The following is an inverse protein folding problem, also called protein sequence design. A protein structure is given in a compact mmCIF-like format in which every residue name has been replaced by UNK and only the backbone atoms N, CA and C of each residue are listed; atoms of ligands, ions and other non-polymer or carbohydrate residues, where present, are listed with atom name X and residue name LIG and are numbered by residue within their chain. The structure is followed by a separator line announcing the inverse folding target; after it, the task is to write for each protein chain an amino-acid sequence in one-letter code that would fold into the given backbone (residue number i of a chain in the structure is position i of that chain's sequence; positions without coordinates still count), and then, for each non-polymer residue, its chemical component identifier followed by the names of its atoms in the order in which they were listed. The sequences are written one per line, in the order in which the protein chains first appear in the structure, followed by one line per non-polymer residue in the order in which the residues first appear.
data_IF_593179933333
#
_entry.id   IF_593179933333
#
_cell.length_a   1.000
_cell.length_b   1.000
_cell.length_c   1.000
_cell.angle_alpha   90.00
_cell.angle_beta   90.00
_cell.angle_gamma   90.00
#
_symmetry.space_group_name_H-M   'P 1'
#
loop_
_entity.id
_entity.type
_entity.pdbx_description
1 polymer ?
#
# COMPACT_ATOMS: atom_id res chain seq x y z
N UNK A 1 -1.56 31.45 -54.77
CA UNK A 1 -2.56 32.35 -54.76
C UNK A 1 -3.06 33.60 -53.93
N UNK A 2 -3.64 34.27 -54.03
CA UNK A 2 -3.75 35.77 -53.48
C UNK A 2 -4.50 35.76 -51.95
N UNK A 3 -3.89 36.16 -50.99
CA UNK A 3 -4.85 35.84 -50.03
C UNK A 3 -5.81 35.87 -49.83
N UNK A 4 -6.53 37.01 -50.10
CA UNK A 4 -8.51 36.82 -50.25
C UNK A 4 -8.87 35.52 -50.91
N UNK A 5 -8.18 35.40 -51.64
CA UNK A 5 -8.62 34.09 -52.41
C UNK A 5 -9.01 32.89 -51.39
N UNK A 6 -7.26 32.49 -50.84
CA UNK A 6 -6.83 31.67 -50.27
C UNK A 6 -8.15 31.59 -48.83
N UNK A 7 -8.60 32.91 -48.26
CA UNK A 7 -9.15 33.68 -46.89
C UNK A 7 -10.65 32.87 -47.39
N UNK A 8 -11.23 32.72 -48.51
CA UNK A 8 -12.15 32.75 -48.72
C UNK A 8 -12.20 31.05 -48.68
N UNK A 9 -11.59 30.08 -49.94
CA UNK A 9 -11.21 28.70 -49.91
C UNK A 9 -11.34 28.71 -48.31
N UNK A 10 -10.41 28.79 -47.30
CA UNK A 10 -10.10 28.34 -45.82
C UNK A 10 -11.34 29.05 -45.15
N UNK A 11 -12.29 29.60 -45.58
CA UNK A 11 -13.31 30.43 -44.71
C UNK A 11 -12.80 31.64 -43.43
N UNK A 12 -11.85 31.69 -43.65
CA UNK A 12 -11.16 32.93 -42.71
C UNK A 12 -11.25 34.20 -43.16
N UNK A 13 -11.03 35.02 -41.99
CA UNK A 13 -11.31 36.74 -42.43
C UNK A 13 -10.13 37.34 -43.30
N UNK A 14 -10.10 37.80 -44.53
CA UNK A 14 -9.20 38.16 -45.16
C UNK A 14 -7.66 38.83 -44.28
N UNK A 15 -7.89 39.89 -43.40
CA UNK A 15 -7.06 40.29 -42.62
C UNK A 15 -6.55 39.06 -42.18
N UNK A 16 -6.64 38.44 -41.44
CA UNK A 16 -6.00 37.20 -41.10
C UNK A 16 -5.51 36.52 -41.78
N UNK A 17 -5.67 36.20 -42.47
CA UNK A 17 -4.66 35.39 -44.15
C UNK A 17 -3.78 36.44 -44.18
N UNK A 18 -3.50 37.72 -44.79
CA UNK A 18 -2.74 39.06 -44.83
C UNK A 18 -1.64 38.50 -43.46
N UNK A 19 -1.89 38.50 -42.52
CA UNK A 19 -0.93 38.50 -41.41
C UNK A 19 -0.66 37.23 -40.78
N UNK A 20 -1.14 36.15 -41.55
CA UNK A 20 -0.16 34.69 -41.39
C UNK A 20 0.68 34.80 -42.90
N UNK A 21 0.40 35.71 -43.59
CA UNK A 21 0.96 35.69 -44.69
C UNK A 21 2.60 36.39 -44.73
N UNK A 22 1.97 37.50 -43.89
CA UNK A 22 3.13 38.34 -42.85
C UNK A 22 4.18 37.63 -42.52
N UNK A 23 3.65 37.11 -41.48
CA UNK A 23 4.36 36.02 -40.27
C UNK A 23 5.17 34.94 -41.34
N UNK A 24 4.53 33.90 -42.27
CA UNK A 24 5.19 33.16 -43.36
C UNK A 24 6.37 34.08 -43.97
N UNK A 25 6.30 34.71 -44.14
CA UNK A 25 6.72 35.71 -45.41
C UNK A 25 8.49 35.82 -44.63
N UNK A 26 8.00 36.74 -43.42
CA UNK A 26 9.50 36.82 -42.72
C UNK A 26 9.97 35.60 -41.92
N UNK A 27 9.69 34.91 -41.46
CA UNK A 27 10.29 33.14 -40.37
C UNK A 27 9.35 32.08 -41.85
N UNK A 28 9.54 31.37 -42.82
CA UNK A 28 9.27 30.61 -42.99
C UNK A 28 9.31 28.75 -42.45
N UNK A 29 10.18 29.10 -41.48
CA UNK A 29 10.55 27.80 -40.33
C UNK A 29 9.84 28.15 -39.36
N UNK A 30 8.80 29.02 -39.03
CA UNK A 30 7.77 28.89 -38.40
C UNK A 30 6.69 27.98 -38.74
N UNK A 31 6.67 26.45 -39.03
CA UNK A 31 5.51 26.06 -38.66
C UNK A 31 3.82 27.32 -38.52
N UNK A 32 3.11 26.40 -39.31
CA UNK A 32 1.61 26.71 -39.48
C UNK A 32 1.23 27.61 -38.07
N UNK A 33 0.53 29.25 -37.98
CA UNK A 33 0.52 29.57 -36.70
C UNK A 33 -0.61 28.90 -36.11
N UNK A 34 -0.44 28.30 -35.26
CA UNK A 34 -1.72 27.38 -34.49
C UNK A 34 -2.59 28.84 -33.33
N UNK A 35 -3.56 28.27 -33.19
CA UNK A 35 -4.83 29.21 -32.28
C UNK A 35 -3.90 29.32 -31.42
N UNK A 36 -3.15 31.16 -31.24
CA UNK A 36 -1.97 31.49 -29.91
C UNK A 36 -3.41 31.47 -28.54
N UNK A 37 -3.90 30.43 -28.29
CA UNK A 37 -5.10 30.26 -26.88
C UNK A 37 -4.20 31.00 -25.38
N UNK A 38 -2.99 30.61 -25.39
CA UNK A 38 -1.92 31.10 -24.61
C UNK A 38 -0.96 31.66 -24.26
N UNK A 39 -0.95 33.05 -24.61
CA UNK A 39 -0.59 34.09 -24.39
C UNK A 39 -1.29 34.30 -23.23
N UNK A 40 -1.23 33.91 -22.26
CA UNK A 40 -1.56 34.60 -20.86
C UNK A 40 -0.67 35.48 -20.49
N UNK A 41 0.13 36.68 -21.13
CA UNK A 41 1.08 37.59 -20.94
C UNK A 41 0.06 39.17 -20.00
N UNK A 42 -0.88 38.57 -19.89
CA UNK A 42 -1.79 39.46 -18.81
C UNK A 42 -1.93 38.85 -17.78
N UNK A 43 -1.50 37.75 -17.06
CA UNK A 43 -1.60 37.11 -16.06
C UNK A 43 -0.84 38.36 -14.98
N UNK A 44 -1.21 38.49 -13.51
CA UNK A 44 -0.07 38.94 -12.71
C UNK A 44 0.04 38.22 -12.24
N UNK A 45 1.70 38.73 -11.91
CA UNK A 45 2.96 37.39 -11.47
C UNK A 45 1.83 36.82 -10.21
N UNK A 46 2.36 35.43 -9.98
CA UNK A 46 2.61 34.71 -9.08
C UNK A 46 2.61 35.26 -7.41
N UNK A 47 1.44 35.74 -6.49
CA UNK A 47 1.54 36.05 -5.22
C UNK A 47 2.33 35.06 -4.64
N UNK A 48 2.81 33.90 -4.93
CA UNK A 48 3.62 32.71 -4.55
C UNK A 48 4.70 32.69 -5.43
N UNK A 49 6.10 32.29 -4.88
CA UNK A 49 7.16 32.23 -5.81
C UNK A 49 8.09 31.17 -5.16
N UNK A 50 9.09 30.91 -5.54
CA UNK A 50 10.26 29.39 -4.88
C UNK A 50 11.09 29.92 -3.82
N UNK A 51 10.80 30.99 -2.88
CA UNK A 51 10.96 31.49 -1.38
C UNK A 51 9.96 31.39 -0.46
N UNK A 52 8.98 31.19 -0.84
CA UNK A 52 7.45 30.79 -0.39
C UNK A 52 7.33 29.63 -0.29
N UNK A 53 7.70 28.66 -1.49
CA UNK A 53 7.80 27.41 -1.52
C UNK A 53 8.84 26.65 -0.61
N UNK A 54 10.20 27.22 -0.39
CA UNK A 54 10.94 26.22 0.05
C UNK A 54 10.61 26.78 1.66
N UNK A 55 10.09 27.80 2.23
CA UNK A 55 10.08 28.01 3.69
C UNK A 55 8.59 27.10 3.68
N UNK A 56 7.32 27.17 3.48
CA UNK A 56 6.10 26.04 3.38
C UNK A 56 6.90 24.45 3.19
N UNK A 57 8.11 23.86 2.45
CA UNK A 57 8.19 22.55 2.68
C UNK A 57 9.35 22.73 3.52
N UNK A 58 10.19 23.29 4.24
CA UNK A 58 10.77 23.49 5.22
C UNK A 58 9.64 23.54 6.82
N UNK A 59 8.78 24.53 7.28
CA UNK A 59 7.59 24.85 7.77
C UNK A 59 6.73 23.61 8.49
N UNK A 60 6.08 22.30 7.43
CA UNK A 60 6.01 20.82 7.14
C UNK A 60 7.07 20.47 7.45
N UNK A 61 8.31 20.17 7.37
CA UNK A 61 8.86 19.39 7.70
C UNK A 61 9.55 19.27 9.38
N UNK A 62 9.66 20.45 10.08
CA UNK A 62 9.35 20.40 11.60
C UNK A 62 8.07 20.73 11.85
N UNK A 63 7.03 20.78 11.68
CA UNK A 63 5.73 20.80 11.70
C UNK A 63 4.77 19.78 10.53
N UNK A 64 4.73 18.70 10.62
CA UNK A 64 4.09 17.56 9.95
C UNK A 64 2.50 17.69 10.10
N UNK A 65 2.36 18.19 11.50
CA UNK A 65 0.60 18.05 11.81
C UNK A 65 0.24 19.29 12.01
N UNK A 66 1.16 20.17 11.23
CA UNK A 66 0.61 22.06 11.36
C UNK A 66 -0.72 22.05 10.30
N UNK A 67 -1.39 22.54 10.44
CA UNK A 67 -3.05 23.48 9.91
C UNK A 67 -2.47 24.00 8.86
N UNK A 68 -3.13 24.25 7.68
CA UNK A 68 -2.51 24.92 6.39
C UNK A 68 -3.12 26.32 7.28
N UNK A 69 -3.77 26.75 7.79
CA UNK A 69 -4.14 27.74 8.39
C UNK A 69 -2.49 27.81 9.18
N UNK A 70 -2.01 27.55 9.88
CA UNK A 70 -1.01 27.88 10.44
C UNK A 70 0.39 28.32 9.80
N UNK A 71 0.41 27.32 8.34
CA UNK A 71 1.18 27.70 7.03
C UNK A 71 0.89 29.18 6.49
N UNK A 72 -0.37 29.58 6.71
CA UNK A 72 -0.38 30.75 6.21
C UNK A 72 -0.45 31.72 6.95
N UNK A 73 -0.52 31.99 8.34
CA UNK A 73 0.08 32.82 9.49
C UNK A 73 1.56 32.92 9.05
N UNK A 74 1.99 31.74 9.63
CA UNK A 74 3.64 31.39 9.59
C UNK A 74 4.40 32.12 8.03
N UNK A 75 3.38 32.20 7.03
CA UNK A 75 3.79 32.90 6.17
C UNK A 75 3.92 34.37 5.72
N UNK A 76 2.71 34.93 6.32
CA UNK A 76 2.36 36.21 6.30
C UNK A 76 3.17 36.87 7.40
N UNK A 77 4.17 36.17 8.76
CA UNK A 77 4.46 36.68 9.60
C UNK A 77 6.18 36.34 8.88
N UNK A 78 6.33 35.69 8.02
CA UNK A 78 7.72 35.77 7.57
C UNK A 78 7.94 36.32 6.45
N UNK A 79 7.19 37.34 5.62
CA UNK A 79 6.95 37.71 4.52
C UNK A 79 5.96 38.97 4.02
N UNK A 80 7.02 40.40 4.91
CA UNK A 80 5.85 41.68 5.41
C UNK A 80 5.34 41.76 3.76
N UNK A 81 4.17 42.44 4.43
CA UNK A 81 2.80 42.47 3.46
C UNK A 81 2.66 41.36 2.32
N UNK A 82 2.49 40.16 2.77
CA UNK A 82 1.99 39.09 2.06
C UNK A 82 0.41 38.88 2.62
N UNK A 83 -0.67 39.31 1.84
CA UNK A 83 -1.96 39.02 2.17
C UNK A 83 -2.65 37.91 1.37
N UNK A 84 -2.30 36.49 1.83
CA UNK A 84 -3.27 35.81 0.52
C UNK A 84 -4.73 34.49 1.61
N UNK A 85 -4.69 34.15 0.85
CA UNK A 85 -5.93 33.25 1.00
C UNK A 85 -5.42 32.01 1.13
N UNK A 86 -5.99 31.50 2.51
CA UNK A 86 -5.95 29.78 2.53
C UNK A 86 -6.28 28.70 1.12
N UNK A 87 -7.06 29.15 0.60
CA UNK A 87 -7.25 28.18 -0.45
C UNK A 87 -6.52 28.29 -1.31
N UNK A 88 -5.33 29.44 -1.72
CA UNK A 88 -4.31 29.43 -2.42
C UNK A 88 -2.95 29.08 -1.59
N UNK A 89 -2.53 28.78 -0.76
CA UNK A 89 -2.01 28.00 0.06
C UNK A 89 -1.96 27.11 -0.04
N UNK A 90 -3.28 26.65 -0.17
CA UNK A 90 -3.77 24.81 -0.14
C UNK A 90 -3.06 24.64 -1.65
N UNK A 91 -3.69 25.24 -2.62
CA UNK A 91 -3.54 25.02 -4.05
C UNK A 91 -2.21 25.23 -4.39
N UNK A 92 -1.36 25.76 -3.70
CA UNK A 92 0.13 26.29 -4.38
C UNK A 92 1.43 24.92 -3.64
N UNK A 93 0.63 24.41 -2.45
CA UNK A 93 1.11 23.57 -1.32
C UNK A 93 0.81 21.55 -2.37
N UNK A 94 -0.19 22.14 -2.84
CA UNK A 94 -0.16 20.61 -3.67
C UNK A 94 0.28 21.24 -5.38
N UNK A 95 0.37 22.00 -6.09
CA UNK A 95 0.58 21.84 -7.02
C UNK A 95 2.14 21.77 -7.41
N UNK A 96 2.97 23.44 -6.36
CA UNK A 96 4.25 23.65 -6.84
C UNK A 96 5.14 23.17 -5.68
N UNK A 97 4.32 23.06 -4.46
CA UNK A 97 5.30 22.30 -3.04
C UNK A 97 5.26 20.46 -3.60
N UNK A 98 4.18 19.87 -4.63
CA UNK A 98 4.39 18.84 -4.11
C UNK A 98 4.01 17.98 -2.74
N UNK A 99 3.10 18.96 -2.11
CA UNK A 99 2.63 18.37 -0.83
C UNK A 99 1.54 17.70 -0.82
N UNK A 100 1.23 16.73 0.09
CA UNK A 100 -0.03 15.97 -0.06
C UNK A 100 -0.92 15.37 1.62
N UNK A 101 -1.72 15.52 1.86
CA UNK A 101 -2.30 14.80 3.15
C UNK A 101 -1.92 13.67 3.16
N UNK A 102 -1.20 13.34 4.43
CA UNK A 102 -1.37 12.22 4.46
C UNK A 102 -1.63 11.61 6.37
N UNK A 103 -1.55 10.78 6.62
CA UNK A 103 -1.71 10.15 8.21
C UNK A 103 -0.75 9.95 8.76
N UNK A 104 -0.32 10.72 9.69
CA UNK A 104 0.58 11.19 10.53
C UNK A 104 1.07 9.78 11.34
N UNK A 105 1.49 9.21 11.26
CA UNK A 105 2.73 8.22 12.28
C UNK A 105 3.32 8.41 13.10
N UNK A 106 3.09 7.98 14.48
CA UNK A 106 4.08 8.67 15.46
C UNK A 106 4.96 7.53 16.23
N UNK A 107 6.39 7.81 15.91
CA UNK A 107 7.49 7.31 16.46
C UNK A 107 7.82 7.68 17.90
N UNK A 108 8.19 6.93 18.83
CA UNK A 108 9.21 7.33 20.09
C UNK A 108 10.19 7.97 19.68
N UNK A 109 10.88 9.12 20.14
CA UNK A 109 12.14 9.57 19.88
C UNK A 109 13.23 8.56 20.37
N UNK A 110 13.02 7.80 20.90
CA UNK A 110 14.05 6.60 21.48
C UNK A 110 14.38 5.73 20.73
N UNK A 111 13.44 5.44 19.58
CA UNK A 111 13.31 4.75 17.83
C UNK A 111 14.74 4.63 17.33
N UNK A 112 14.56 6.24 17.33
CA UNK A 112 16.08 6.75 16.14
C UNK A 112 17.44 6.90 17.35
N UNK A 113 17.24 6.23 18.25
CA UNK A 113 18.62 6.29 19.10
C UNK A 113 19.24 6.05 18.98
N UNK A 114 20.73 6.37 18.59
CA UNK A 114 22.08 5.54 17.91
C UNK A 114 22.42 4.13 18.57
N UNK A 115 21.70 3.82 19.90
CA UNK A 115 21.71 2.50 20.74
C UNK A 115 20.55 1.68 19.66
N UNK A 116 19.47 2.22 19.56
CA UNK A 116 18.42 1.50 18.51
C UNK A 116 18.75 0.94 17.36
N UNK A 117 19.43 2.13 16.86
CA UNK A 117 19.78 1.96 15.46
C UNK A 117 20.99 0.89 15.25
N UNK A 118 22.10 0.79 16.19
CA UNK A 118 23.12 0.05 16.50
C UNK A 118 22.54 -1.51 16.65
N UNK A 119 21.29 -1.72 17.42
CA UNK A 119 20.53 -2.78 17.66
C UNK A 119 19.66 -3.11 16.48
N UNK A 120 19.29 -2.68 15.92
CA UNK A 120 18.74 -2.84 14.77
C UNK A 120 20.00 -3.41 13.55
N UNK A 121 20.85 -2.72 13.45
CA UNK A 121 21.70 -2.80 12.54
C UNK A 121 22.50 -4.65 12.94
N UNK A 122 22.94 -4.71 14.16
CA UNK A 122 23.34 -6.28 14.72
C UNK A 122 22.53 -7.14 14.43
N UNK A 123 21.13 -6.82 14.75
CA UNK A 123 19.56 -8.07 14.56
C UNK A 123 19.86 -8.46 13.08
N UNK A 124 20.17 -7.45 12.01
CA UNK A 124 19.87 -7.44 10.35
C UNK A 124 21.31 -8.37 10.10
N UNK A 125 22.54 -8.27 10.88
CA UNK A 125 23.49 -9.44 11.02
C UNK A 125 23.57 -10.61 11.30
N UNK A 126 22.87 -10.69 12.63
CA UNK A 126 22.81 -12.19 13.02
C UNK A 126 21.55 -12.75 12.45
N UNK A 127 20.72 -12.23 11.83
CA UNK A 127 19.82 -12.87 11.27
C UNK A 127 20.28 -13.30 9.94
N UNK A 128 21.36 -12.70 8.90
CA UNK A 128 21.68 -13.25 8.14
C UNK A 128 22.65 -14.34 8.22
N UNK A 129 23.51 -14.36 9.15
CA UNK A 129 24.36 -14.94 10.03
C UNK A 129 23.67 -16.63 10.40
N UNK A 130 22.65 -16.60 10.69
CA UNK A 130 21.60 -17.51 11.12
C UNK A 130 20.89 -18.64 9.78
N UNK A 131 20.87 -17.54 8.97
CA UNK A 131 20.41 -17.88 7.58
C UNK A 131 18.94 -18.35 7.54
N UNK A 132 18.40 -17.21 8.30
CA UNK A 132 16.80 -17.29 8.48
C UNK A 132 16.38 -16.99 7.05
N UNK A 133 15.17 -17.96 6.47
CA UNK A 133 14.56 -17.11 5.24
C UNK A 133 12.95 -17.10 5.92
N UNK A 134 12.68 -15.78 5.87
CA UNK A 134 11.55 -15.46 6.35
C UNK A 134 10.34 -16.14 5.91
N UNK A 135 10.56 -16.67 4.24
CA UNK A 135 9.38 -17.49 3.34
C UNK A 135 9.14 -18.75 3.59
N UNK A 136 10.65 -19.26 4.29
CA UNK A 136 10.57 -21.02 4.14
C UNK A 136 10.87 -21.75 5.44
N UNK A 137 11.47 -21.09 6.82
CA UNK A 137 11.86 -21.58 7.70
C UNK A 137 11.61 -20.17 9.23
N UNK A 138 10.37 -19.62 8.92
CA UNK A 138 10.67 -18.92 10.35
C UNK A 138 8.89 -19.00 10.63
N UNK A 139 8.72 -18.67 11.66
CA UNK A 139 7.31 -18.67 12.37
C UNK A 139 7.72 -17.33 13.00
N UNK A 140 6.69 -16.57 13.07
CA UNK A 140 6.66 -14.71 14.21
C UNK A 140 5.56 -15.13 15.13
N UNK A 141 6.27 -14.66 16.29
CA UNK A 141 5.24 -14.95 17.37
C UNK A 141 5.18 -13.42 17.63
N UNK A 142 3.84 -13.05 18.20
CA UNK A 142 3.49 -12.25 19.08
C UNK A 142 1.80 -11.79 19.95
N UNK A 143 1.96 -10.90 21.14
CA UNK A 143 0.63 -10.93 21.28
C UNK A 143 0.30 -9.60 20.90
N UNK A 144 -1.56 -9.83 20.56
CA UNK A 144 -2.05 -8.42 20.69
C UNK A 144 -3.17 -8.00 21.71
N UNK A 145 -3.70 -7.29 22.03
CA UNK A 145 -4.99 -6.91 22.70
C UNK A 145 -6.46 -7.13 22.58
N UNK A 146 -7.44 -7.67 22.58
CA UNK A 146 -8.86 -7.42 21.61
C UNK A 146 -9.76 -7.11 22.35
N UNK A 147 -10.33 -5.86 22.67
CA UNK A 147 -11.21 -5.83 23.64
C UNK A 147 -12.62 -5.89 22.92
N UNK A 148 -13.67 -6.34 23.87
CA UNK A 148 -15.28 -6.41 23.11
C UNK A 148 -16.01 -4.91 22.44
N UNK A 149 -15.43 -4.29 23.19
CA UNK A 149 -15.93 -2.78 22.75
C UNK A 149 -15.04 -2.59 21.17
N UNK A 150 -14.48 -2.95 20.91
CA UNK A 150 -13.57 -2.93 19.20
C UNK A 150 -15.01 -2.66 18.49
N UNK A 151 -14.49 -1.73 17.51
CA UNK A 151 -15.64 -0.96 16.33
C UNK A 151 -14.62 -0.45 15.63
N UNK A 152 -15.45 -0.02 14.51
CA UNK A 152 -15.09 0.56 13.31
C UNK A 152 -14.94 1.78 13.85
N UNK A 153 -13.91 2.46 13.33
CA UNK A 153 -13.84 4.12 13.99
C UNK A 153 -14.37 5.06 12.44
N UNK A 154 -15.31 4.52 11.67
CA UNK A 154 -15.79 5.14 10.85
C UNK A 154 -16.97 4.20 9.96
N UNK A 155 -18.09 5.51 10.25
CA UNK A 155 -19.38 4.88 9.83
C UNK A 155 -20.05 6.08 8.59
N UNK A 156 -21.25 5.30 8.03
CA UNK A 156 -21.84 5.92 6.82
C UNK A 156 -23.12 6.68 7.59
N UNK A 157 -23.27 7.80 7.27
CA UNK A 157 -24.31 8.99 7.78
C UNK A 157 -25.25 9.65 6.44
N UNK A 158 -26.29 9.94 6.52
CA UNK A 158 -26.84 11.01 5.48
C UNK A 158 -26.18 12.42 5.64
N UNK A 159 -25.67 12.75 4.54
CA UNK A 159 -24.58 14.06 4.56
C UNK A 159 -25.13 15.29 5.34
N UNK A 160 -24.53 15.89 5.89
CA UNK A 160 -24.76 16.85 6.94
C UNK A 160 -25.26 16.34 8.10
N UNK A 161 -25.65 14.82 8.09
CA UNK A 161 -25.74 14.19 9.62
C UNK A 161 -24.32 13.20 10.22
N UNK A 162 -24.47 13.67 12.10
CA UNK A 162 -23.97 12.61 12.02
C UNK A 162 -23.60 10.93 12.21
N UNK A 163 -22.95 10.46 12.08
CA UNK A 163 -22.78 8.95 12.36
C UNK A 163 -23.00 8.62 14.02
N UNK A 164 -24.07 8.23 14.20
CA UNK A 164 -24.49 7.84 15.76
C UNK A 164 -24.25 6.31 16.17
N UNK A 165 -23.68 5.80 16.80
CA UNK A 165 -23.61 4.55 17.21
C UNK A 165 -23.98 4.24 18.77
N UNK A 166 -24.93 3.74 19.45
CA UNK A 166 -25.03 3.42 20.69
C UNK A 166 -24.33 2.55 21.25
N UNK A 167 -23.39 3.02 21.96
CA UNK A 167 -22.93 1.65 23.05
C UNK A 167 -23.27 1.65 24.36
N UNK A 168 -23.06 0.18 25.04
CA UNK A 168 -23.19 -0.45 26.35
C UNK A 168 -22.09 -0.04 26.95
N UNK A 169 -21.20 1.58 27.77
CA UNK A 169 -20.72 1.33 29.15
C UNK A 169 -19.36 0.78 28.29
N UNK A 170 -18.21 1.33 29.28
CA UNK A 170 -16.81 1.90 28.66
C UNK A 170 -15.71 0.66 29.45
N UNK A 171 -16.11 0.17 30.41
CA UNK A 171 -15.33 -1.37 30.60
C UNK A 171 -15.87 -2.43 29.87
N UNK A 172 -14.79 -2.53 28.87
CA UNK A 172 -15.23 -4.00 28.05
C UNK A 172 -14.23 -5.31 28.58
N UNK A 173 -14.50 -6.08 28.35
CA UNK A 173 -13.82 -7.08 29.23
C UNK A 173 -12.49 -7.24 27.69
N UNK A 174 -11.13 -7.46 28.04
CA UNK A 174 -10.15 -7.85 26.65
C UNK A 174 -9.66 -8.63 27.22
N UNK A 175 -9.56 -9.57 26.26
CA UNK A 175 -8.33 -10.48 25.75
C UNK A 175 -7.36 -10.19 25.51
N UNK A 176 -6.45 -11.40 25.83
CA UNK A 176 -5.14 -11.51 25.32
C UNK A 176 -5.47 -12.11 24.62
N UNK A 177 -4.49 -12.35 22.79
CA UNK A 177 -4.65 -13.48 21.98
C UNK A 177 -2.71 -13.54 21.58
N UNK A 178 -1.92 -14.86 22.14
CA UNK A 178 -0.71 -14.77 21.81
C UNK A 178 -0.80 -15.91 20.24
N UNK A 179 -0.21 -15.43 19.08
CA UNK A 179 -0.45 -16.07 17.97
C UNK A 179 1.05 -15.97 17.52
N UNK A 180 0.87 -17.35 16.65
CA UNK A 180 1.94 -17.73 15.82
C UNK A 180 1.99 -18.28 14.52
N UNK A 181 2.50 -17.09 13.59
CA UNK A 181 2.51 -17.24 12.09
C UNK A 181 3.60 -18.00 11.19
N UNK A 182 3.50 -18.35 10.02
CA UNK A 182 4.46 -18.59 9.18
C UNK A 182 3.87 -18.36 7.54
N UNK A 183 5.18 -18.63 6.69
CA UNK A 183 4.24 -18.38 5.03
C UNK A 183 3.92 -19.97 4.66
N UNK A 184 3.11 -20.61 5.56
CA UNK A 184 2.55 -21.83 5.48
C UNK A 184 1.08 -21.57 5.67
N UNK A 185 1.32 -20.53 6.73
CA UNK A 185 -0.32 -20.67 7.59
C UNK A 185 -0.16 -19.87 8.92
N UNK A 186 -1.23 -20.24 9.64
CA UNK A 186 -1.65 -19.92 11.07
C UNK A 186 -0.58 -21.22 11.81
N UNK A 187 0.16 -20.73 12.99
CA UNK A 187 0.63 -21.98 13.12
C UNK A 187 -0.09 -22.62 14.50
N UNK A 188 -0.24 -21.42 15.80
CA UNK A 188 -1.46 -21.77 16.61
C UNK A 188 -1.51 -19.73 16.79
N UNK A 189 -3.12 -20.07 17.81
CA UNK A 189 -3.62 -18.93 17.97
C UNK A 189 -3.84 -19.28 19.47
N UNK A 190 -3.37 -18.94 20.62
CA UNK A 190 -4.05 -19.16 21.86
C UNK A 190 -5.09 -17.72 22.49
N UNK A 191 -5.66 -18.28 22.97
CA UNK A 191 -6.62 -16.65 23.80
C UNK A 191 -6.68 -17.02 25.24
N UNK A 192 -6.78 -16.26 25.62
CA UNK A 192 -6.33 -15.89 27.29
C UNK A 192 -7.51 -15.37 27.77
N UNK A 193 -8.03 -16.08 28.57
CA UNK A 193 -9.00 -15.44 29.50
C UNK A 193 -8.97 -14.54 30.56
N UNK A 194 -9.75 -13.52 30.64
CA UNK A 194 -9.30 -12.92 31.41
C UNK A 194 -9.71 -13.42 33.07
N UNK A 195 -8.75 -12.99 34.07
CA UNK A 195 -8.27 -13.87 34.72
C UNK A 195 -9.42 -13.95 35.96
N UNK A 196 -10.58 -15.06 36.02
CA UNK A 196 -11.19 -15.72 36.99
C UNK A 196 -10.45 -16.92 37.53
N UNK A 197 -8.92 -17.13 37.88
CA UNK A 197 -8.70 -18.39 38.33
C UNK A 197 -9.04 -18.07 39.62
N UNK A 198 -10.40 -19.21 39.81
CA UNK A 198 -10.31 -20.11 40.94
C UNK A 198 -9.12 -20.80 41.77
N UNK A 199 -8.66 -20.33 42.57
CA UNK A 199 -7.76 -20.68 43.41
C UNK A 199 -8.14 -22.29 43.91
N UNK A 200 -7.58 -23.40 42.99
CA UNK A 200 -7.79 -24.78 43.09
C UNK A 200 -6.92 -24.62 44.31
N UNK A 201 -7.96 -25.48 46.05
CA UNK A 201 -7.48 -25.49 47.11
C UNK A 201 -6.64 -26.80 46.93
N UNK A 202 -5.03 -26.95 46.65
CA UNK A 202 -4.09 -27.93 47.04
C UNK A 202 -4.60 -28.50 48.16
N UNK A 203 -5.23 -29.47 49.04
CA UNK A 203 -4.96 -30.05 50.18
C UNK A 203 -3.92 -30.55 50.15
N UNK A 204 -3.38 -30.02 51.35
CA UNK A 204 -2.58 -30.37 52.45
C UNK A 204 -0.94 -29.27 52.50
N UNK A 205 -1.19 -28.13 51.98
CA UNK A 205 -0.26 -27.36 52.02
C UNK A 205 -0.40 -26.58 53.46
N UNK A 206 0.25 -26.50 54.67
CA UNK A 206 0.71 -26.29 56.03
C UNK A 206 0.63 -24.67 55.52
N UNK A 207 -0.13 -23.65 55.95
CA UNK A 207 -0.31 -21.96 55.51
C UNK A 207 0.86 -21.62 56.64
N UNK A 208 1.88 -20.62 55.72
CA UNK A 208 2.75 -19.41 56.42
C UNK A 208 1.66 -18.56 56.55
N UNK A 209 1.24 -17.96 57.55
CA UNK A 209 0.46 -16.59 57.86
C UNK A 209 1.51 -15.67 56.88
N UNK A 210 0.83 -15.23 55.22
CA UNK A 210 0.83 -14.06 55.31
C UNK A 210 0.49 -12.70 56.07
N UNK A 211 1.08 -11.40 56.10
CA UNK A 211 -0.15 -10.87 57.01
C UNK A 211 -1.40 -10.47 56.10
N UNK A 212 -2.53 -10.01 56.95
CA UNK A 212 -3.63 -9.61 56.84
C UNK A 212 -3.60 -8.26 55.86
N UNK A 213 -3.60 -8.02 54.70
CA UNK A 213 -4.00 -6.66 54.51
C UNK A 213 -3.68 -6.04 53.27
N UNK A 214 -3.23 -6.97 52.02
CA UNK A 214 -2.84 -6.51 50.94
C UNK A 214 -2.86 -8.12 50.17
N UNK A 215 -4.23 -7.49 49.13
CA UNK A 215 -4.54 -8.28 48.36
C UNK A 215 -3.40 -8.49 47.26
N UNK A 216 -2.12 -9.51 47.20
CA UNK A 216 -1.44 -9.53 45.96
C UNK A 216 -2.08 -8.86 44.77
N UNK A 217 -1.68 -7.88 43.86
CA UNK A 217 -2.36 -7.31 42.66
C UNK A 217 -1.63 -8.64 41.91
N UNK A 218 -2.86 -9.24 40.88
CA UNK A 218 -2.76 -10.17 40.30
C UNK A 218 -1.74 -9.71 38.65
N UNK A 219 -0.78 -10.17 38.24
CA UNK A 219 -0.14 -9.64 37.11
C UNK A 219 -1.44 -9.58 36.10
N UNK A 220 -1.63 -7.94 35.78
CA UNK A 220 -2.25 -7.74 34.46
C UNK A 220 -1.48 -8.11 33.54
N UNK A 221 -1.53 -9.05 32.29
CA UNK A 221 -0.10 -8.92 31.27
C UNK A 221 -0.10 -10.53 31.49
N UNK A 222 0.44 -11.06 30.19
CA UNK A 222 1.36 -12.03 29.80
C UNK A 222 2.43 -12.17 30.97
N UNK A 223 2.75 -13.42 31.51
CA UNK A 223 4.01 -13.85 32.27
C UNK A 223 4.71 -14.18 31.44
N UNK A 224 5.70 -14.76 31.54
CA UNK A 224 6.91 -15.24 31.19
C UNK A 224 6.70 -16.98 30.89
N UNK A 225 6.07 -17.59 31.71
CA UNK A 225 5.38 -19.12 32.02
C UNK A 225 4.23 -18.69 30.86
N UNK A 226 3.49 -17.90 30.87
CA UNK A 226 2.71 -18.62 29.87
C UNK A 226 2.93 -17.97 28.05
N UNK A 227 4.32 -17.23 27.90
CA UNK A 227 4.66 -17.22 26.38
C UNK A 227 6.07 -18.65 26.47
N UNK A 228 6.23 -18.92 27.56
CA UNK A 228 7.02 -20.44 27.54
C UNK A 228 6.05 -21.14 26.90
N UNK A 229 4.83 -21.25 27.50
CA UNK A 229 3.95 -22.77 27.17
C UNK A 229 3.30 -22.60 25.96
N UNK A 230 3.32 -21.29 25.69
CA UNK A 230 2.82 -21.28 24.03
C UNK A 230 3.68 -21.36 23.18
N UNK A 231 5.17 -21.39 23.25
CA UNK A 231 5.98 -21.63 22.72
C UNK A 231 5.99 -23.04 22.38
N UNK A 232 6.05 -23.82 23.74
CA UNK A 232 6.11 -25.35 23.70
C UNK A 232 5.17 -25.89 22.88
N UNK A 233 3.79 -25.68 23.50
CA UNK A 233 2.77 -26.12 22.13
C UNK A 233 2.76 -25.92 20.72
N UNK A 234 2.92 -24.92 20.45
CA UNK A 234 3.42 -24.28 19.29
C UNK A 234 4.70 -25.01 18.34
N UNK A 235 5.75 -25.52 19.10
CA UNK A 235 6.98 -26.47 18.95
C UNK A 235 6.51 -27.62 18.46
N UNK A 236 5.69 -27.92 19.66
CA UNK A 236 4.96 -29.71 19.54
C UNK A 236 4.15 -29.35 18.09
N UNK A 237 3.22 -28.71 17.57
CA UNK A 237 2.82 -28.55 16.77
C UNK A 237 3.56 -28.78 15.71
N UNK A 238 4.84 -28.05 15.62
CA UNK A 238 5.82 -27.72 14.57
C UNK A 238 6.73 -29.38 13.99
N UNK A 239 6.29 -30.35 15.75
CA UNK A 239 7.32 -31.39 15.36
C UNK A 239 6.39 -32.61 14.58
N UNK A 240 5.15 -31.86 14.40
CA UNK A 240 3.94 -32.98 13.46
C UNK A 240 5.00 -32.55 12.22
N UNK A 241 5.65 -31.92 12.07
CA UNK A 241 6.50 -31.63 10.40
C UNK A 241 8.11 -31.97 10.78
N UNK A 242 7.86 -33.25 9.82
CA UNK A 242 9.60 -33.53 9.98
C UNK A 242 10.60 -33.03 9.29
N UNK A 243 9.96 -31.88 8.70
CA UNK A 243 11.08 -30.90 7.99
C UNK A 243 11.87 -29.56 8.57
N UNK A 244 12.05 -29.78 10.02
CA UNK A 244 12.13 -28.66 11.10
C UNK A 244 12.66 -29.12 12.21
N UNK A 245 14.35 -29.83 11.75
CA UNK A 245 15.03 -30.23 12.46
C UNK A 245 15.77 -29.66 13.62
N UNK A 246 16.02 -28.73 13.31
CA UNK A 246 16.45 -27.42 14.64
C UNK A 246 15.87 -25.84 14.70
N UNK A 247 15.19 -25.81 16.19
CA UNK A 247 14.42 -24.84 16.30
C UNK A 247 15.32 -23.34 16.63
N UNK A 248 15.86 -22.23 16.30
CA UNK A 248 16.16 -21.11 17.31
C UNK A 248 15.82 -19.89 16.80
N UNK A 249 16.19 -19.14 18.14
CA UNK A 249 15.23 -18.07 18.65
C UNK A 249 15.85 -16.88 18.01
N UNK A 250 15.33 -15.71 17.73
CA UNK A 250 15.76 -14.61 17.39
C UNK A 250 14.90 -13.58 17.43
N UNK A 251 15.33 -12.57 18.77
CA UNK A 251 14.81 -11.19 19.28
C UNK A 251 14.80 -10.30 18.34
N UNK A 252 13.42 -9.33 18.24
CA UNK A 252 13.19 -7.93 17.23
C UNK A 252 14.39 -7.35 18.06
N UNK A 253 14.49 -6.38 17.68
CA UNK A 253 15.57 -5.29 17.75
C UNK A 253 14.21 -4.06 18.54
N UNK A 254 14.61 -3.26 19.80
CA UNK A 254 13.69 -2.54 19.79
C UNK A 254 12.40 -1.39 19.25
N UNK A 255 11.33 -1.63 19.37
CA UNK A 255 10.79 -0.13 18.47
C UNK A 255 10.88 -1.00 17.03
N UNK A 256 10.71 -2.36 16.66
CA UNK A 256 11.12 -2.71 15.34
C UNK A 256 9.61 -3.47 14.85
N UNK A 257 8.50 -3.13 15.15
CA UNK A 257 7.60 -4.24 14.76
C UNK A 257 7.20 -4.01 13.47
N UNK A 258 7.50 -3.69 12.46
CA UNK A 258 7.43 -3.96 10.69
C UNK A 258 8.75 -5.48 10.58
N UNK A 259 9.53 -5.52 11.43
CA UNK A 259 10.67 -6.38 11.10
C UNK A 259 9.30 -7.84 11.68
N UNK A 260 8.58 -7.37 11.98
CA UNK A 260 7.27 -8.90 12.28
C UNK A 260 5.69 -8.96 11.54
N UNK A 261 5.94 -10.04 10.71
CA UNK A 261 4.62 -9.98 10.14
C UNK A 261 3.34 -10.02 10.47
N UNK A 262 3.49 -10.68 11.84
CA UNK A 262 2.56 -10.85 13.00
C UNK A 262 1.25 -9.79 13.06
N UNK A 263 2.69 -8.81 12.91
CA UNK A 263 1.81 -6.88 13.26
C UNK A 263 0.69 -6.55 12.20
N UNK A 264 1.05 -7.50 10.69
CA UNK A 264 -0.22 -7.19 10.13
C UNK A 264 -1.40 -8.07 10.16
N UNK A 265 -0.55 -8.93 10.56
CA UNK A 265 -2.03 -10.40 11.10
C UNK A 265 -3.02 -9.82 11.66
N UNK A 266 -2.01 -8.82 12.81
CA UNK A 266 -3.13 -8.52 13.73
C UNK A 266 -4.30 -7.79 13.14
N UNK A 267 -3.91 -7.11 12.41
CA UNK A 267 -4.46 -5.33 12.04
C UNK A 267 -5.49 -6.00 11.29
N UNK A 268 -5.10 -6.90 10.37
CA UNK A 268 -6.50 -7.62 9.38
C UNK A 268 -7.26 -8.58 10.70
N UNK A 269 -6.98 -9.04 11.76
CA UNK A 269 -7.52 -9.97 12.62
C UNK A 269 -8.44 -9.19 13.08
N UNK A 270 -8.07 -7.39 13.64
CA UNK A 270 -8.81 -6.54 14.52
C UNK A 270 -10.51 -6.39 13.33
N UNK A 271 -9.64 -5.94 12.26
CA UNK A 271 -10.42 -5.54 11.24
C UNK A 271 -11.69 -6.88 10.92
N UNK A 272 -11.49 -7.91 10.66
CA UNK A 272 -12.17 -8.66 10.90
C UNK A 272 -13.30 -8.73 11.95
N UNK A 273 -12.21 -8.82 13.26
CA UNK A 273 -12.98 -8.95 14.44
C UNK A 273 -14.24 -7.53 14.51
N UNK A 274 -13.73 -6.36 14.11
CA UNK A 274 -14.70 -5.35 13.80
C UNK A 274 -16.17 -5.04 13.41
N UNK A 275 -16.80 -5.83 12.42
CA UNK A 275 -17.87 -6.44 11.55
C UNK A 275 -19.08 -5.38 11.84
N UNK A 276 -19.45 -5.87 13.43
CA UNK A 276 -20.30 -5.93 13.68
C UNK A 276 -20.90 -6.22 15.27
N UNK A 277 -21.92 -5.59 15.92
CA UNK A 277 -22.13 -6.05 17.37
C UNK A 277 -21.97 -7.18 17.45
N UNK A 278 -21.57 -8.18 18.41
CA UNK A 278 -21.03 -9.51 18.99
C UNK A 278 -23.11 -9.62 18.97
N UNK A 279 -23.75 -11.08 18.38
CA UNK A 279 -24.93 -11.46 18.57
C UNK A 279 -25.01 -12.27 20.21
N UNK A 280 -26.28 -12.54 20.52
CA UNK A 280 -26.15 -13.03 21.70
C UNK A 280 -25.44 -14.84 21.62
N UNK A 281 -25.31 -15.35 20.24
CA UNK A 281 -24.78 -16.47 19.98
C UNK A 281 -23.02 -16.40 19.92
N UNK A 282 -22.71 -15.39 19.58
CA UNK A 282 -21.23 -15.22 19.39
C UNK A 282 -20.49 -14.72 20.86
N UNK A 283 -19.59 -14.94 20.95
CA UNK A 283 -18.74 -14.67 21.70
C UNK A 283 -17.23 -13.64 20.88
N UNK A 284 -16.51 -13.09 21.93
CA UNK A 284 -15.23 -12.40 21.39
C UNK A 284 -14.28 -13.86 20.78
N UNK A 285 -13.82 -14.14 22.00
CA UNK A 285 -13.31 -15.64 21.80
C UNK A 285 -14.06 -16.26 19.87
N UNK A 286 -15.07 -16.53 20.50
CA UNK A 286 -15.55 -17.40 18.80
C UNK A 286 -14.99 -16.38 17.15
N UNK A 287 -15.19 -15.42 17.48
CA UNK A 287 -15.27 -14.09 16.31
C UNK A 287 -13.86 -14.45 16.33
N UNK A 288 -12.89 -14.14 16.97
CA UNK A 288 -11.21 -14.25 17.41
C UNK A 288 -10.84 -15.11 16.30
N UNK A 289 -11.44 -16.26 16.80
CA UNK A 289 -10.86 -17.98 15.83
C UNK A 289 -11.66 -17.89 14.45
N UNK A 290 -12.48 -17.75 14.41
CA UNK A 290 -13.50 -17.50 12.93
C UNK A 290 -12.55 -16.82 12.08
N UNK A 291 -12.40 -15.50 12.84
CA UNK A 291 -11.70 -14.24 11.71
C UNK A 291 -10.49 -14.47 11.64
N UNK A 292 -9.74 -15.41 13.00
CA UNK A 292 -8.13 -15.82 12.03
C UNK A 292 -8.17 -17.01 11.33
N UNK A 293 -9.22 -18.02 10.84
CA UNK A 293 -9.06 -19.07 10.17
C UNK A 293 -9.50 -18.79 8.83
N UNK A 294 -10.29 -17.65 9.14
CA UNK A 294 -10.39 -16.77 7.67
C UNK A 294 -9.86 -16.09 6.82
N UNK A 295 -8.55 -15.59 8.13
CA UNK A 295 -7.08 -15.24 7.17
C UNK A 295 -6.32 -15.92 5.23
N UNK A 296 -6.62 -15.73 4.34
CA UNK A 296 -5.91 -16.42 3.33
C UNK A 296 -4.52 -16.27 3.21
N UNK A 297 -3.67 -17.68 3.14
CA UNK A 297 -2.49 -17.80 3.11
C UNK A 297 -1.85 -17.15 2.19
N UNK A 298 -2.56 -16.43 1.33
CA UNK A 298 -2.01 -15.34 0.17
C UNK A 298 -1.64 -13.89 0.85
N UNK A 299 -2.26 -13.42 2.48
CA UNK A 299 -2.17 -12.58 2.85
C UNK A 299 -1.00 -12.74 3.85
N UNK A 300 -0.80 -13.94 4.40
CA UNK A 300 0.51 -13.99 5.34
C UNK A 300 1.38 -13.76 4.35
N UNK A 301 1.97 -14.19 3.44
CA UNK A 301 2.68 -14.66 2.17
C UNK A 301 2.86 -13.04 1.40
N UNK A 302 1.68 -12.12 1.93
CA UNK A 302 2.11 -10.60 1.47
C UNK A 302 2.60 -9.31 2.66
N UNK A 303 2.15 -10.03 4.29
CA UNK A 303 2.81 -9.85 5.30
C UNK A 303 4.16 -9.90 5.58
N UNK A 304 4.62 -11.15 5.04
CA UNK A 304 6.07 -11.61 5.25
C UNK A 304 6.86 -10.81 4.09
N UNK A 305 6.60 -10.81 2.93
CA UNK A 305 7.03 -10.22 2.06
C UNK A 305 7.10 -8.75 2.13
N UNK A 306 6.15 -7.95 3.00
CA UNK A 306 5.94 -6.42 3.15
C UNK A 306 7.45 -6.18 4.77
N UNK A 307 7.58 -7.08 5.45
CA UNK A 307 8.95 -7.17 6.08
C UNK A 307 9.95 -7.56 5.43
N UNK A 308 10.26 -8.36 4.27
CA UNK A 308 11.34 -8.45 3.93
C UNK A 308 11.73 -6.81 3.45
N UNK A 309 10.76 -6.25 2.51
CA UNK A 309 10.87 -5.36 1.87
C UNK A 309 11.64 -4.09 2.66
N UNK A 310 10.80 -4.14 3.78
CA UNK A 310 11.45 -2.99 4.71
C UNK A 310 12.90 -3.09 5.60
N UNK A 311 13.48 -4.22 5.30
CA UNK A 311 14.76 -4.56 5.32
C UNK A 311 15.76 -3.37 4.29
N UNK A 312 15.41 -3.92 3.22
CA UNK A 312 16.05 -2.96 2.22
C UNK A 312 16.53 -1.72 3.08
N UNK A 313 15.42 -0.82 3.50
CA UNK A 313 15.57 0.46 3.90
C UNK A 313 16.63 0.27 5.59
N UNK A 314 16.87 -0.92 5.86
CA UNK A 314 17.75 -0.72 6.92
C UNK A 314 18.87 -0.86 6.34
N UNK A 315 19.35 -1.08 5.48
CA UNK A 315 20.89 -1.95 5.08
C UNK A 315 21.35 -0.26 5.15
N UNK A 316 21.26 0.79 4.91
CA UNK A 316 21.20 2.16 4.41
C UNK A 316 21.94 2.57 6.00
N UNK A 317 22.96 2.60 6.88
CA UNK A 317 23.43 4.01 7.53
C UNK A 317 25.01 3.25 7.90
N UNK A 318 25.85 4.04 7.74
CA UNK A 318 26.55 5.29 8.34
C UNK A 318 25.95 6.61 8.04
N UNK A 319 25.66 7.59 8.78
CA UNK A 319 25.58 9.05 8.81
C UNK A 319 27.40 9.42 9.29
N UNK A 320 27.92 10.24 8.05
CA UNK A 320 28.86 11.24 8.66
C UNK A 320 28.68 12.17 8.03
N UNK A 321 29.03 13.37 8.85
CA UNK A 321 28.95 14.78 8.74
C UNK A 321 27.95 15.22 8.19
N UNK A 322 27.23 16.06 9.44
CA UNK A 322 27.40 17.93 8.71
C UNK A 322 26.51 18.81 7.42
N UNK A 323 25.12 19.19 7.91
CA UNK A 323 24.67 20.07 7.83
C UNK A 323 24.51 20.27 5.56
N UNK A 324 23.60 19.14 5.70
CA UNK A 324 21.96 19.51 4.98
C UNK A 324 21.04 18.92 5.40
N UNK A 325 19.89 19.66 5.44
CA UNK A 325 18.40 19.35 5.70
C UNK A 325 18.09 18.30 4.50
N UNK A 326 17.26 16.91 4.85
CA UNK A 326 16.55 15.93 4.37
C UNK A 326 17.76 14.99 3.52
N UNK A 327 17.93 14.05 4.11
CA UNK A 327 18.17 13.16 3.02
C UNK A 327 17.13 11.78 2.61
N UNK A 328 17.45 12.85 1.55
CA UNK A 328 16.12 12.45 0.26
C UNK A 328 16.38 10.48 0.05
N UNK A 329 15.85 9.73 -0.01
CA UNK A 329 16.10 8.33 -0.22
C UNK A 329 17.00 8.39 -1.21
N UNK A 330 17.88 8.38 -1.73
CA UNK A 330 18.72 8.09 -3.03
C UNK A 330 17.97 7.63 -3.98
N UNK A 331 18.21 8.84 -4.97
CA UNK A 331 17.45 8.63 -6.38
C UNK A 331 17.81 6.92 -7.50
N UNK A 332 18.97 6.82 -6.70
CA UNK A 332 20.27 5.52 -6.74
C UNK A 332 18.85 4.02 -6.56
N UNK A 333 18.34 4.18 -4.61
CA UNK A 333 17.62 2.73 -4.71
C UNK A 333 16.53 2.75 -5.38
N UNK A 334 15.66 4.11 -5.89
CA UNK A 334 14.03 3.77 -6.52
C UNK A 334 14.71 3.88 -7.51
N UNK A 335 15.93 3.78 -8.73
CA UNK A 335 16.16 3.73 -10.09
C UNK A 335 16.45 2.41 -9.82
N UNK A 336 17.06 1.60 -9.10
CA UNK A 336 17.57 0.02 -8.60
C UNK A 336 16.17 -0.53 -8.90
N UNK A 337 15.06 0.05 -7.85
CA UNK A 337 14.19 -1.16 -7.85
C UNK A 337 12.91 -1.19 -8.90
N UNK A 338 13.01 0.21 -9.90
CA UNK A 338 12.36 0.83 -11.32
C UNK A 338 13.37 -0.40 -11.97
N UNK A 339 14.16 -0.53 -11.95
CA UNK A 339 15.15 -0.90 -13.44
C UNK A 339 15.07 -2.51 -13.09
N UNK A 340 15.47 -2.78 -11.71
CA UNK A 340 15.50 -4.28 -11.18
C UNK A 340 13.97 -4.72 -11.28
N UNK A 341 13.25 -4.34 -11.21
CA UNK A 341 11.70 -4.62 -11.06
C UNK A 341 11.00 -5.31 -12.01
N UNK A 342 11.54 -5.01 -13.33
CA UNK A 342 10.88 -5.88 -14.38
C UNK A 342 12.04 -7.01 -15.17
N UNK A 343 13.23 -6.96 -14.86
CA UNK A 343 13.79 -8.24 -14.93
C UNK A 343 13.42 -9.45 -13.92
N UNK A 344 13.20 -9.17 -12.54
CA UNK A 344 12.94 -9.50 -11.54
C UNK A 344 11.24 -10.46 -11.87
N UNK A 345 10.70 -9.82 -12.05
CA UNK A 345 9.43 -10.09 -12.75
C UNK A 345 9.39 -11.17 -13.86
N UNK A 346 10.02 -10.76 -15.24
CA UNK A 346 10.30 -11.79 -16.01
C UNK A 346 11.00 -12.89 -15.66
N UNK A 347 12.21 -13.14 -14.70
CA UNK A 347 12.68 -13.72 -14.71
C UNK A 347 11.24 -15.16 -13.71
N UNK A 348 10.80 -14.50 -12.62
CA UNK A 348 9.80 -15.30 -11.75
C UNK A 348 8.87 -15.75 -13.04
N UNK A 349 8.15 -15.21 -14.02
CA UNK A 349 7.88 -15.35 -15.27
C UNK A 349 8.31 -16.98 -15.93
N UNK A 350 9.50 -17.02 -16.24
CA UNK A 350 10.24 -17.64 -17.19
C UNK A 350 10.36 -18.71 -15.79
N UNK A 351 10.71 -18.64 -14.92
CA UNK A 351 10.60 -20.17 -13.74
C UNK A 351 9.31 -21.10 -13.63
N UNK A 352 8.26 -20.27 -13.79
CA UNK A 352 6.84 -20.14 -13.68
C UNK A 352 6.44 -21.30 -15.09
N UNK A 353 7.36 -21.17 -16.32
CA UNK A 353 7.15 -21.25 -17.43
C UNK A 353 7.58 -22.90 -17.58
N UNK A 354 8.11 -23.54 -16.84
CA UNK A 354 8.66 -24.51 -16.76
C UNK A 354 7.92 -25.64 -18.01
N UNK A 355 8.15 -25.67 -19.01
CA UNK A 355 7.86 -26.60 -20.00
C UNK A 355 6.79 -26.50 -20.26
N UNK A 356 5.11 -26.85 -18.95
CA UNK A 356 4.10 -27.01 -19.19
C UNK A 356 2.98 -26.19 -18.76
N UNK A 357 3.44 -24.31 -18.44
CA UNK A 357 2.10 -23.49 -18.29
C UNK A 357 2.36 -23.01 -19.19
N UNK A 358 1.38 -22.68 -20.45
CA UNK A 358 1.88 -21.00 -21.27
C UNK A 358 1.15 -19.88 -20.45
N UNK A 359 1.94 -18.42 -20.64
CA UNK A 359 1.40 -17.03 -19.91
C UNK A 359 0.43 -16.72 -21.39
N UNK A 360 -0.90 -16.43 -20.51
CA UNK A 360 -1.42 -15.97 -21.59
C UNK A 360 -2.01 -14.16 -21.20
N UNK A 361 -1.56 -13.41 -22.21
CA UNK A 361 -1.99 -12.13 -21.65
C UNK A 361 -3.78 -11.91 -22.24
N UNK A 362 -3.90 -11.09 -21.59
CA UNK A 362 -5.69 -10.34 -21.33
C UNK A 362 -5.56 -9.19 -21.84
N UNK A 363 -6.14 -8.61 -22.70
CA UNK A 363 -6.42 -6.84 -22.87
C UNK A 363 -7.88 -6.50 -22.82
N UNK A 364 -8.58 -5.93 -22.64
CA UNK A 364 -9.89 -5.56 -22.39
C UNK A 364 -10.08 -3.95 -22.19
N UNK A 365 -11.02 -3.36 -23.09
CA UNK A 365 -11.57 -2.18 -23.16
C UNK A 365 -13.10 -2.12 -22.64
N UNK A 366 -13.03 -1.10 -21.97
CA UNK A 366 -14.58 -0.48 -21.21
C UNK A 366 -15.62 -0.31 -22.41
N UNK A 367 -17.05 -0.24 -22.66
CA UNK A 367 -17.71 0.70 -23.43
C UNK A 367 -17.16 2.39 -23.29
N UNK A 368 -17.13 3.02 -24.12
CA UNK A 368 -16.12 4.46 -23.78
C UNK A 368 -16.69 5.28 -24.92
N UNK A 369 -17.05 6.99 -25.14
CA UNK A 369 -17.21 7.48 -26.39
C UNK A 369 -16.02 7.76 -27.17
N UNK A 370 -15.28 7.33 -26.91
CA UNK A 370 -13.97 7.37 -27.57
C UNK A 370 -14.18 6.77 -29.25
N UNK A 371 -13.17 7.39 -29.86
CA UNK A 371 -13.62 6.76 -31.31
C UNK A 371 -12.64 5.95 -31.83
N UNK A 372 -12.73 5.00 -32.57
CA UNK A 372 -12.06 3.59 -32.81
C UNK A 372 -10.82 4.10 -33.09
N UNK A 373 -9.96 4.77 -33.88
CA UNK A 373 -8.23 4.72 -33.76
C UNK A 373 -8.23 5.47 -32.68
N UNK A 374 -8.73 5.61 -31.77
CA UNK A 374 -8.38 6.15 -30.00
C UNK A 374 -8.33 4.52 -29.30
N UNK A 375 -9.34 4.12 -29.98
CA UNK A 375 -9.36 2.79 -28.97
C UNK A 375 -8.65 1.51 -29.58
N UNK A 376 -8.46 1.69 -31.03
CA UNK A 376 -7.04 0.52 -31.44
C UNK A 376 -5.73 1.01 -30.82
N UNK A 377 -5.80 2.50 -30.60
CA UNK A 377 -4.18 2.94 -29.77
C UNK A 377 -4.29 2.65 -28.54
N UNK A 378 -4.88 2.77 -28.16
CA UNK A 378 -5.11 2.24 -26.62
C UNK A 378 -5.29 0.87 -26.40
N UNK A 379 -5.89 -0.30 -26.86
CA UNK A 379 -5.73 -1.73 -26.85
C UNK A 379 -4.43 -2.41 -27.51
N UNK A 380 -3.70 -1.35 -28.44
CA UNK A 380 -2.46 -1.86 -29.15
C UNK A 380 -1.22 -1.56 -27.94
N UNK A 381 -1.20 -0.27 -27.06
CA UNK A 381 -0.73 0.00 -26.06
C UNK A 381 -0.76 -1.44 -25.20
N UNK A 382 -2.30 -1.70 -24.87
CA UNK A 382 -1.86 -2.41 -23.85
C UNK A 382 -1.34 -3.68 -24.16
N UNK A 383 -1.43 -4.46 -25.57
CA UNK A 383 -1.04 -5.63 -26.28
C UNK A 383 0.37 -5.54 -25.86
N UNK A 384 1.08 -4.15 -26.63
CA UNK A 384 2.65 -4.18 -26.67
C UNK A 384 3.40 -4.19 -24.96
N UNK A 385 2.72 -3.94 -23.96
CA UNK A 385 3.12 -3.54 -22.26
C UNK A 385 2.58 -5.66 -21.63
N UNK A 386 1.38 -6.15 -22.35
CA UNK A 386 1.48 -7.53 -22.13
C UNK A 386 2.74 -8.07 -22.80
N UNK A 387 2.88 -7.95 -23.75
CA UNK A 387 4.27 -8.79 -24.14
C UNK A 387 5.61 -8.59 -23.81
N UNK A 388 5.82 -6.82 -24.01
CA UNK A 388 6.92 -6.33 -23.35
C UNK A 388 7.30 -6.95 -21.89
N UNK A 389 6.20 -6.67 -20.88
CA UNK A 389 6.57 -6.86 -19.66
C UNK A 389 5.91 -8.21 -18.79
N UNK A 390 5.37 -9.06 -19.83
CA UNK A 390 4.84 -10.38 -18.85
C UNK A 390 5.45 -11.67 -19.62
N UNK A 391 6.17 -11.42 -21.20
CA UNK A 391 6.67 -12.35 -22.03
C UNK A 391 5.90 -13.56 -22.22
N UNK A 392 4.64 -12.99 -22.66
CA UNK A 392 3.38 -13.65 -23.14
C UNK A 392 3.61 -14.17 -24.15
N UNK A 393 3.51 -15.67 -24.43
CA UNK A 393 3.35 -16.55 -25.69
C UNK A 393 2.27 -16.46 -26.10
N UNK A 394 1.22 -15.91 -25.76
CA UNK A 394 -0.31 -15.71 -26.70
C UNK A 394 -0.86 -14.12 -25.67
N UNK A 395 -1.56 -13.28 -26.52
CA UNK A 395 -2.43 -12.25 -26.14
C UNK A 395 -3.94 -12.54 -27.14
N UNK A 396 -4.78 -12.47 -25.93
CA UNK A 396 -6.49 -12.34 -26.40
C UNK A 396 -6.99 -10.69 -26.30
N UNK A 397 -7.49 -10.32 -26.61
CA UNK A 397 -8.05 -9.41 -26.52
C UNK A 397 -9.99 -9.38 -26.73
N UNK A 398 -10.33 -8.10 -25.87
CA UNK A 398 -12.04 -7.75 -25.88
C UNK A 398 -12.16 -6.18 -26.19
N UNK A 399 -12.34 -6.11 -27.17
CA UNK A 399 -12.27 -4.48 -27.89
C UNK A 399 -13.45 -3.54 -27.11
N UNK A 400 -14.50 -4.10 -26.43
CA UNK A 400 -15.86 -3.47 -26.22
C UNK A 400 -16.51 -4.51 -25.15
N UNK A 401 -15.99 -4.22 -23.72
CA UNK A 401 -16.88 -5.41 -23.15
C UNK A 401 -16.69 -5.21 -21.19
N UNK A 402 -17.71 -4.46 -20.77
CA UNK A 402 -17.64 -3.96 -19.24
C UNK A 402 -16.78 -5.44 -18.42
N UNK A 403 -16.79 -5.17 -17.25
CA UNK A 403 -15.76 -5.55 -16.25
C UNK A 403 -17.19 -6.91 -15.51
N UNK A 404 -18.26 -6.48 -15.75
CA UNK A 404 -19.17 -7.37 -14.89
C UNK A 404 -19.71 -8.01 -16.32
N UNK A 405 -19.35 -8.07 -17.43
CA UNK A 405 -19.69 -9.17 -18.50
C UNK A 405 -19.00 -10.27 -18.47
N UNK A 406 -19.71 -11.61 -18.21
CA UNK A 406 -19.02 -12.81 -17.92
C UNK A 406 -17.58 -12.71 -19.34
N UNK A 407 -16.85 -13.62 -18.71
CA UNK A 407 -15.55 -13.66 -19.40
C UNK A 407 -15.43 -14.61 -20.63
N UNK A 408 -16.96 -15.61 -20.82
CA UNK A 408 -17.43 -16.15 -21.99
C UNK A 408 -18.08 -15.56 -23.26
N UNK A 409 -18.60 -14.30 -22.57
CA UNK A 409 -19.45 -13.60 -23.12
C UNK A 409 -19.28 -12.17 -23.96
N UNK A 410 -17.25 -12.25 -23.73
CA UNK A 410 -16.57 -10.84 -24.33
C UNK A 410 -16.04 -11.25 -25.59
N UNK A 411 -16.40 -10.09 -26.31
CA UNK A 411 -15.93 -10.23 -27.46
C UNK A 411 -16.94 -10.63 -29.01
N UNK A 412 -18.22 -10.64 -28.60
CA UNK A 412 -19.08 -11.00 -29.21
C UNK A 412 -19.80 -9.92 -30.04
N UNK A 413 -19.00 -8.52 -30.37
CA UNK A 413 -19.63 -7.67 -31.05
C UNK A 413 -18.62 -6.70 -31.32
N UNK A 414 -17.91 -6.78 -31.99
CA UNK A 414 -17.08 -5.50 -33.30
C UNK A 414 -15.89 -6.35 -33.84
N UNK A 415 -16.25 -7.10 -35.21
CA UNK A 415 -15.21 -7.87 -35.85
C UNK A 415 -13.97 -6.49 -36.09
N UNK A 416 -14.37 -5.54 -36.84
CA UNK A 416 -13.64 -4.96 -37.96
C UNK A 416 -12.38 -4.23 -36.90
N UNK A 417 -12.84 -3.59 -35.36
CA UNK A 417 -11.51 -3.18 -34.28
C UNK A 417 -10.09 -4.50 -34.46
N UNK A 418 -10.69 -5.74 -34.56
CA UNK A 418 -9.63 -6.42 -34.37
C UNK A 418 -8.25 -7.04 -35.81
N UNK A 419 -8.71 -6.54 -36.50
CA UNK A 419 -8.17 -6.63 -37.47
C UNK A 419 -7.09 -5.33 -37.75
N UNK A 420 -6.83 -4.25 -36.97
CA UNK A 420 -6.29 -2.96 -36.69
C UNK A 420 -5.18 -3.37 -35.54
N UNK A 421 -5.38 -4.37 -34.77
CA UNK A 421 -4.86 -4.73 -34.00
C UNK A 421 -3.39 -5.27 -34.14
N UNK A 422 -1.91 -5.28 -33.82
CA UNK A 422 -0.95 -5.78 -33.70
C UNK A 422 -0.59 -6.95 -32.79
N UNK A 423 -0.08 -7.40 -32.90
CA UNK A 423 0.41 -9.21 -31.83
C UNK A 423 -0.53 -9.51 -31.37
N UNK A 424 -1.65 -9.63 -31.75
CA UNK A 424 -2.76 -10.11 -30.87
C UNK A 424 -2.80 -11.72 -31.67
N UNK A 425 -3.07 -12.91 -31.54
CA UNK A 425 -3.94 -14.28 -31.09
C UNK A 425 -4.63 -14.18 -31.44
N UNK A 426 -5.90 -13.64 -30.88
CA UNK A 426 -7.61 -13.91 -31.48
C UNK A 426 -7.99 -12.81 -29.89
N UNK A 427 -9.70 -12.77 -30.24
CA UNK A 427 -10.39 -12.25 -29.53
C UNK A 427 -10.26 -13.70 -28.22
N UNK A 428 -11.61 -13.11 -27.57
CA UNK A 428 -11.85 -13.30 -26.06
C UNK A 428 -12.46 -15.31 -26.29
N UNK A 429 -13.41 -15.04 -27.38
CA UNK A 429 -13.81 -16.15 -27.54
C UNK A 429 -13.10 -17.05 -28.45
N UNK A 430 -12.00 -17.16 -29.00
CA UNK A 430 -10.83 -17.79 -29.59
C UNK A 430 -10.13 -18.56 -28.05
N UNK A 431 -9.90 -17.62 -26.99
CA UNK A 431 -9.86 -18.23 -25.94
C UNK A 431 -10.37 -18.88 -25.02
N UNK A 432 -12.04 -18.82 -24.89
CA UNK A 432 -12.73 -19.96 -24.40
C UNK A 432 -12.94 -21.33 -24.91
N UNK A 433 -12.49 -21.27 -26.22
CA UNK A 433 -12.40 -22.69 -26.38
C UNK A 433 -11.33 -23.63 -26.40
N UNK A 434 -10.05 -22.72 -26.41
CA UNK A 434 -9.30 -24.04 -25.59
C UNK A 434 -9.06 -24.26 -23.83
N UNK A 435 -8.92 -25.71 -23.79
CA UNK A 435 -8.47 -26.07 -22.40
C UNK A 435 -7.61 -26.75 -22.17
N UNK A 436 -6.92 -25.50 -21.87
CA UNK A 436 -5.59 -25.43 -21.40
C UNK A 436 -4.67 -24.85 -20.15
N UNK A 437 -3.81 -25.31 -19.22
CA UNK A 437 -3.36 -25.09 -18.22
C UNK A 437 -2.14 -23.53 -18.14
N UNK A 438 -3.48 -22.41 -18.07
CA UNK A 438 -2.92 -20.98 -18.37
C UNK A 438 -2.74 -20.05 -17.26
N UNK A 439 -1.54 -19.24 -17.19
CA UNK A 439 -1.75 -17.93 -16.00
C UNK A 439 -1.87 -17.03 -16.75
N UNK A 440 -2.91 -16.56 -16.73
CA UNK A 440 -3.87 -14.89 -16.88
C UNK A 440 -2.93 -13.84 -16.56
N UNK A 441 -2.44 -12.94 -17.61
CA UNK A 441 -1.74 -12.04 -16.97
C UNK A 441 -2.46 -10.49 -18.05
N UNK A 442 -3.48 -10.15 -16.80
CA UNK A 442 -4.24 -9.07 -16.79
C UNK A 442 -3.97 -7.79 -16.98
N UNK A 443 -4.28 -6.32 -18.01
CA UNK A 443 -3.17 -5.12 -18.18
C UNK A 443 -4.70 -4.46 -17.97
#
# INVERSE_FOLDING_TARGET
MKPADAAKLANVNPETARKWKREYDNDPEKNIPFKKTNRTSKRAPSQLNESHKMHLINFFDENPSAAIQDAVENLTKSFEGLEIKKSRVAEFMKEECSLSLKVVTRHPKARNSQKNLEARANWVKQWQQKGLHFMKNCVFLDEAGFDVNMRRSRGWAQRGKPAIEETTSARGVSHTVIGAISAYGIVNVSLREPGNVKKRRVVGAKKRKAPEGVAAAIPKGTTTGHFVQFISDTLDIMDEFPKLERVSYLYLPPYSPELNPIEMFWKVLEDRVKRGKLTDAETLPSRIIEGSEDVPVEHLLSFIQHSINYRKYLDVVPVEEAGQKRKRLEFHSLLTSICEYLPNYQQTLKNLQNGEIEIIGYARKSPSPEDQETRVRLLNSMINNLRSRSLETRVYVSACSRSSTPFQERGLKNHEIYDELSNIDGDTQVFTIRKTRCLLGVS
#
